data_IF_824717507109
#
_entry.id   IF_824717507109
#
_cell.length_a   1.000
_cell.length_b   1.000
_cell.length_c   1.000
_cell.angle_alpha   90.00
_cell.angle_beta   90.00
_cell.angle_gamma   90.00
#
_symmetry.space_group_name_H-M   'P 1'
#
loop_
_entity.id
_entity.type
_entity.pdbx_description
1 polymer ?
#
# COMPACT_ATOMS: atom_id res chain seq x y z
N UNK A 1 32.62 -35.92 41.14
CA UNK A 1 31.94 -35.49 42.77
C UNK A 1 30.72 -35.25 42.69
N UNK A 2 29.82 -35.48 42.77
CA UNK A 2 28.96 -35.49 44.13
C UNK A 2 29.44 -35.15 45.50
N UNK A 3 28.35 -34.24 45.51
CA UNK A 3 27.49 -33.84 46.68
C UNK A 3 26.39 -33.04 46.97
N UNK A 4 25.21 -32.89 46.56
CA UNK A 4 24.16 -32.70 47.61
C UNK A 4 24.14 -31.74 48.57
N UNK A 5 22.96 -31.02 49.18
CA UNK A 5 21.54 -31.56 49.33
C UNK A 5 20.93 -30.52 49.51
N UNK A 6 19.36 -30.46 49.63
CA UNK A 6 18.34 -29.34 49.72
C UNK A 6 18.12 -29.18 51.41
N UNK A 7 17.23 -28.17 51.43
CA UNK A 7 17.03 -27.81 52.48
C UNK A 7 15.12 -27.10 52.34
N UNK A 8 14.16 -27.81 52.91
CA UNK A 8 13.05 -27.62 52.74
C UNK A 8 12.77 -27.16 54.05
N UNK A 9 12.19 -26.07 54.66
CA UNK A 9 11.47 -25.26 55.98
C UNK A 9 10.04 -24.85 55.82
N UNK A 10 9.49 -25.70 56.15
CA UNK A 10 7.62 -25.33 56.56
C UNK A 10 8.29 -24.69 58.34
N UNK A 11 7.43 -23.42 58.69
CA UNK A 11 7.07 -23.70 59.68
C UNK A 11 4.86 -23.20 59.65
N UNK A 12 4.63 -24.16 60.51
CA UNK A 12 3.32 -24.14 60.59
C UNK A 12 3.08 -23.24 61.96
N UNK A 13 2.48 -22.18 62.46
CA UNK A 13 2.16 -21.49 63.93
C UNK A 13 0.65 -21.10 63.83
N UNK A 14 -0.38 -22.26 64.59
CA UNK A 14 -1.32 -21.74 64.72
C UNK A 14 -1.48 -21.22 66.65
N UNK A 15 -2.09 -20.37 67.02
CA UNK A 15 -2.62 -19.77 67.98
C UNK A 15 -3.85 -19.74 67.65
N UNK A 16 -4.76 -19.62 68.78
CA UNK A 16 -5.91 -19.34 68.96
C UNK A 16 -5.89 -18.91 70.26
N UNK A 17 -6.79 -17.75 70.67
CA UNK A 17 -7.81 -16.85 71.52
C UNK A 17 -8.25 -15.77 71.78
N UNK A 18 -9.59 -15.65 71.79
CA UNK A 18 -9.93 -14.21 72.10
C UNK A 18 -11.26 -14.34 71.50
N UNK A 19 -12.53 -14.39 72.07
CA UNK A 19 -13.57 -14.79 72.06
C UNK A 19 -14.09 -12.91 73.10
N UNK A 20 -14.53 -12.17 72.06
CA UNK A 20 -15.19 -10.57 72.71
C UNK A 20 -16.51 -10.22 72.00
N UNK A 21 -17.59 -9.79 72.84
CA UNK A 21 -18.48 -9.40 72.04
C UNK A 21 -18.59 -8.46 71.42
N UNK A 22 -19.80 -7.75 71.08
CA UNK A 22 -20.37 -6.99 70.11
C UNK A 22 -19.90 -5.99 69.47
N UNK A 23 -20.67 -5.35 68.13
CA UNK A 23 -21.76 -5.09 67.84
C UNK A 23 -22.15 -5.14 66.50
N UNK A 24 -23.68 -5.47 66.20
CA UNK A 24 -24.56 -5.30 64.84
C UNK A 24 -23.59 -4.27 63.96
N UNK A 25 -22.65 -4.40 63.41
CA UNK A 25 -22.85 -3.83 61.98
C UNK A 25 -23.48 -4.34 60.69
N UNK A 26 -23.99 -2.68 60.63
CA UNK A 26 -24.79 -3.53 59.05
C UNK A 26 -23.93 -3.69 58.14
N UNK A 27 -24.48 -4.84 57.26
CA UNK A 27 -23.61 -4.83 56.33
C UNK A 27 -24.26 -3.95 55.46
N UNK A 28 -23.46 -3.46 54.88
CA UNK A 28 -23.20 -2.60 53.45
C UNK A 28 -22.84 -3.13 52.97
N UNK A 29 -23.71 -4.54 52.20
CA UNK A 29 -23.35 -5.31 50.70
C UNK A 29 -23.00 -4.20 49.84
N UNK A 30 -21.37 -3.84 49.70
CA UNK A 30 -20.33 -3.47 49.09
C UNK A 30 -21.09 -4.05 47.24
N UNK A 31 -21.87 -3.95 46.86
CA UNK A 31 -22.38 -3.89 45.41
C UNK A 31 -20.97 -4.07 44.69
N UNK A 32 -20.05 -5.04 44.64
CA UNK A 32 -18.66 -5.11 44.11
C UNK A 32 -19.53 -4.58 42.54
N UNK A 33 -18.85 -3.49 42.32
CA UNK A 33 -19.39 -3.05 40.73
C UNK A 33 -18.92 -4.39 39.75
N UNK A 34 -19.33 -4.74 38.24
CA UNK A 34 -19.59 -5.48 37.62
C UNK A 34 -17.43 -5.17 37.27
N UNK A 35 -16.40 -5.98 37.56
CA UNK A 35 -15.03 -5.34 36.96
C UNK A 35 -15.74 -4.71 35.38
N UNK A 36 -15.01 -3.08 34.93
CA UNK A 36 -15.05 -3.36 33.17
C UNK A 36 -14.79 -4.59 32.54
N UNK A 37 -15.32 -4.99 31.78
CA UNK A 37 -15.31 -6.08 30.89
C UNK A 37 -14.43 -4.95 29.66
N UNK A 38 -12.96 -5.30 30.27
CA UNK A 38 -12.12 -5.09 29.29
C UNK A 38 -12.80 -6.14 27.54
N UNK A 39 -12.68 -4.84 26.55
CA UNK A 39 -13.04 -5.42 25.53
C UNK A 39 -12.16 -6.09 25.14
N UNK A 40 -12.11 -7.66 24.54
CA UNK A 40 -11.43 -8.73 24.03
C UNK A 40 -11.03 -8.01 22.71
N UNK A 41 -9.82 -7.68 22.68
CA UNK A 41 -9.32 -6.90 21.10
C UNK A 41 -9.69 -8.05 20.04
N UNK A 42 -10.58 -7.53 18.68
CA UNK A 42 -10.77 -8.69 17.81
C UNK A 42 -9.36 -9.01 17.55
N UNK A 43 -9.61 -10.21 16.80
CA UNK A 43 -8.62 -10.80 15.53
C UNK A 43 -8.71 -9.88 14.60
N UNK A 44 -7.50 -9.62 14.65
CA UNK A 44 -7.37 -8.56 13.30
C UNK A 44 -7.43 -9.05 11.78
N UNK A 45 -8.08 -8.72 11.04
CA UNK A 45 -8.20 -9.61 9.72
C UNK A 45 -7.00 -9.75 9.10
N UNK A 46 -7.27 -11.39 8.14
CA UNK A 46 -6.38 -11.61 7.78
C UNK A 46 -5.73 -11.12 6.28
N UNK A 47 -4.25 -10.78 6.27
CA UNK A 47 -4.12 -10.06 5.02
C UNK A 47 -4.80 -10.93 3.80
N UNK A 48 -5.37 -10.00 3.14
CA UNK A 48 -5.50 -10.35 1.81
C UNK A 48 -4.50 -11.07 0.72
N UNK A 49 -5.07 -11.83 0.08
CA UNK A 49 -4.21 -12.69 -1.26
C UNK A 49 -3.74 -12.02 -1.95
N UNK A 50 -2.42 -12.35 -2.32
CA UNK A 50 -2.10 -11.36 -3.29
C UNK A 50 -2.09 -11.82 -4.85
N UNK A 51 -1.83 -13.43 -4.63
CA UNK A 51 -1.86 -14.17 -5.70
C UNK A 51 -3.45 -15.15 -6.06
N UNK A 52 -3.47 -15.21 -7.35
CA UNK A 52 -5.06 -16.09 -7.79
C UNK A 52 -4.13 -17.45 -7.66
N UNK A 53 -5.54 -18.51 -7.94
CA UNK A 53 -5.17 -19.82 -7.61
C UNK A 53 -4.04 -20.39 -9.17
N UNK A 54 -4.17 -19.94 -10.39
CA UNK A 54 -3.14 -19.67 -11.31
C UNK A 54 -1.77 -19.12 -10.88
N UNK A 55 -1.58 -18.42 -9.90
CA UNK A 55 -0.45 -17.85 -9.53
C UNK A 55 -0.21 -16.05 -10.17
N UNK A 56 -1.14 -15.80 -10.55
CA UNK A 56 -1.46 -14.59 -11.28
C UNK A 56 -1.93 -13.43 -10.14
N UNK A 57 -1.32 -12.14 -10.12
CA UNK A 57 -1.50 -11.16 -9.45
C UNK A 57 -3.38 -10.87 -9.47
N UNK A 58 -3.35 -10.73 -8.40
CA UNK A 58 -5.09 -10.30 -8.52
C UNK A 58 -4.99 -8.82 -8.05
N UNK A 59 -6.27 -8.63 -8.56
CA UNK A 59 -6.67 -7.13 -8.90
C UNK A 59 -7.23 -6.45 -7.43
N UNK A 60 -6.28 -5.40 -7.07
CA UNK A 60 -7.12 -4.31 -6.01
C UNK A 60 -8.14 -3.84 -6.34
N UNK A 61 -9.00 -2.96 -4.87
CA UNK A 61 -9.64 -2.33 -5.46
C UNK A 61 -9.07 -0.68 -5.94
N UNK A 62 -7.84 -0.46 -5.78
CA UNK A 62 -7.09 0.79 -6.18
C UNK A 62 -7.09 0.86 -7.62
N UNK A 63 -6.96 2.05 -8.33
CA UNK A 63 -7.56 2.72 -9.71
C UNK A 63 -6.85 4.08 -9.98
N UNK A 64 -5.93 4.18 -10.88
CA UNK A 64 -5.06 5.24 -11.17
C UNK A 64 -5.25 5.72 -12.64
N UNK A 65 -5.95 6.65 -12.78
CA UNK A 65 -6.62 7.01 -14.08
C UNK A 65 -7.29 6.12 -15.10
N UNK A 66 -8.23 5.20 -14.35
CA UNK A 66 -8.79 4.17 -15.10
C UNK A 66 -8.10 2.62 -15.39
N UNK A 67 -6.76 2.67 -15.08
CA UNK A 67 -5.81 1.71 -14.69
C UNK A 67 -5.97 0.92 -12.93
N UNK A 68 -6.63 -0.17 -13.39
CA UNK A 68 -6.47 -1.07 -11.79
C UNK A 68 -4.95 -1.54 -11.63
N UNK A 69 -4.96 -1.43 -10.38
CA UNK A 69 -3.79 -1.89 -9.69
C UNK A 69 -3.72 -2.93 -9.31
N UNK A 70 -2.43 -4.18 -8.98
CA UNK A 70 -2.68 -5.48 -8.82
C UNK A 70 -2.61 -4.86 -7.26
N UNK A 71 -2.80 -6.66 -6.48
CA UNK A 71 -2.84 -6.30 -4.95
C UNK A 71 -1.27 -6.68 -4.60
N UNK A 72 -0.76 -5.94 -3.38
CA UNK A 72 0.69 -5.99 -3.05
C UNK A 72 1.71 -4.83 -3.38
N UNK A 73 0.90 -4.05 -4.08
CA UNK A 73 1.73 -2.91 -4.31
C UNK A 73 1.38 -1.60 -3.01
N UNK A 74 2.17 -1.29 -2.40
CA UNK A 74 2.04 0.04 -1.35
C UNK A 74 2.29 1.45 -1.99
N UNK A 75 1.55 2.10 -1.55
CA UNK A 75 1.75 3.69 -1.99
C UNK A 75 3.47 3.83 -0.63
N UNK A 76 4.25 4.72 -1.85
CA UNK A 76 5.54 5.38 -1.37
C UNK A 76 5.23 6.83 -1.22
N UNK A 77 4.45 7.59 -2.83
CA UNK A 77 4.45 8.62 -2.57
C UNK A 77 3.43 9.01 -3.75
N UNK A 78 2.56 9.87 -3.45
CA UNK A 78 1.34 10.53 -4.59
C UNK A 78 1.56 11.81 -4.49
N UNK A 79 2.13 12.40 -5.73
CA UNK A 79 1.97 14.29 -6.24
C UNK A 79 1.35 14.51 -7.32
N UNK A 80 0.15 15.01 -6.93
CA UNK A 80 -0.94 15.53 -8.36
C UNK A 80 -1.29 14.31 -9.39
N UNK A 81 -0.69 14.19 -10.00
CA UNK A 81 -0.56 13.21 -11.58
C UNK A 81 0.72 12.39 -11.29
N UNK A 82 1.55 11.83 -10.43
CA UNK A 82 2.16 11.05 -9.96
C UNK A 82 2.09 10.27 -8.95
N UNK A 83 2.27 9.09 -9.42
CA UNK A 83 1.75 7.79 -8.13
C UNK A 83 2.77 6.64 -8.09
N UNK A 84 3.76 6.89 -6.79
CA UNK A 84 4.75 5.87 -6.77
C UNK A 84 3.88 4.67 -5.71
N UNK A 85 4.56 3.43 -6.28
CA UNK A 85 4.18 2.07 -5.11
C UNK A 85 5.55 1.50 -5.12
N UNK A 86 5.59 0.92 -3.87
CA UNK A 86 6.83 -0.64 -4.28
C UNK A 86 5.78 -1.84 -3.73
N UNK A 87 6.42 -2.94 -3.89
CA UNK A 87 6.20 -4.01 -3.78
C UNK A 87 7.50 -5.04 -3.54
N UNK A 88 6.77 -5.91 -2.72
CA UNK A 88 7.54 -6.97 -2.60
C UNK A 88 7.59 -8.43 -3.46
N UNK A 89 6.36 -8.18 -4.32
CA UNK A 89 6.09 -8.68 -6.00
C UNK A 89 7.41 -8.79 -6.94
N UNK A 90 7.91 -9.99 -7.31
CA UNK A 90 8.66 -9.99 -8.31
C UNK A 90 8.44 -9.24 -9.36
N UNK A 91 9.52 -8.72 -9.81
CA UNK A 91 9.60 -7.68 -11.23
C UNK A 91 9.02 -8.20 -12.33
N UNK A 92 9.00 -9.73 -12.94
CA UNK A 92 8.61 -10.30 -13.90
C UNK A 92 6.72 -10.29 -13.50
N UNK A 93 6.53 -10.49 -12.28
CA UNK A 93 5.23 -10.70 -12.05
C UNK A 93 4.47 -9.34 -12.31
N UNK A 94 5.12 -8.22 -11.90
CA UNK A 94 4.31 -7.07 -11.92
C UNK A 94 4.51 -6.50 -13.65
N UNK A 95 5.32 -6.75 -14.30
CA UNK A 95 5.57 -6.57 -15.47
C UNK A 95 4.33 -7.38 -16.45
N UNK A 96 3.99 -8.74 -16.10
CA UNK A 96 3.40 -9.56 -16.92
C UNK A 96 1.90 -9.17 -16.81
N UNK A 97 1.23 -8.69 -15.09
CA UNK A 97 0.46 -8.40 -14.97
C UNK A 97 0.23 -6.68 -16.08
N UNK A 98 0.75 -5.71 -16.07
CA UNK A 98 0.45 -4.30 -16.69
C UNK A 98 0.48 -4.60 -17.63
N UNK A 99 1.70 -5.04 -18.33
CA UNK A 99 1.77 -5.67 -19.96
C UNK A 99 0.58 -5.82 -20.66
N UNK A 100 -0.21 -6.63 -20.87
CA UNK A 100 -1.77 -6.89 -21.33
C UNK A 100 -3.01 -5.79 -21.04
N UNK A 101 -3.10 -4.51 -19.98
CA UNK A 101 -3.27 -3.88 -19.66
C UNK A 101 -3.48 -2.85 -20.10
N UNK A 102 -1.69 -2.24 -21.17
CA UNK A 102 -1.47 -0.96 -21.00
C UNK A 102 -1.55 -1.21 -22.39
N UNK A 103 -2.38 -0.53 -23.34
CA UNK A 103 -2.06 -0.21 -25.15
C UNK A 103 -1.08 0.81 -25.08
N UNK A 104 -0.08 0.90 -25.95
CA UNK A 104 0.95 1.58 -26.09
C UNK A 104 1.44 1.32 -27.74
N UNK A 105 1.88 2.03 -28.29
CA UNK A 105 3.16 2.50 -29.43
C UNK A 105 4.92 1.93 -28.92
N UNK A 106 5.11 2.01 -27.73
CA UNK A 106 6.01 1.97 -27.34
C UNK A 106 6.59 1.66 -25.80
N UNK A 107 7.71 0.77 -25.97
CA UNK A 107 8.04 0.21 -24.51
C UNK A 107 9.33 0.40 -24.55
N UNK A 108 9.81 0.95 -23.45
CA UNK A 108 11.10 1.61 -23.49
C UNK A 108 12.06 0.43 -22.61
N UNK A 109 12.50 -0.46 -22.86
CA UNK A 109 13.17 -1.69 -22.07
C UNK A 109 14.55 -1.24 -21.63
N UNK A 110 15.09 -1.88 -20.62
CA UNK A 110 16.65 -1.49 -20.03
C UNK A 110 17.20 -2.82 -19.87
N UNK A 111 18.45 -2.87 -20.02
CA UNK A 111 18.96 -4.39 -19.37
C UNK A 111 19.07 -4.25 -17.82
N UNK A 112 18.80 -3.26 -17.18
CA UNK A 112 18.28 -3.45 -16.06
C UNK A 112 17.16 -4.62 -15.07
N UNK A 113 16.12 -4.56 -16.00
CA UNK A 113 14.98 -4.89 -16.11
C UNK A 113 13.89 -3.80 -16.04
N UNK A 114 14.43 -2.72 -15.94
CA UNK A 114 13.16 -1.44 -16.24
C UNK A 114 12.91 -1.67 -17.10
N UNK A 115 11.49 -1.33 -17.31
CA UNK A 115 10.25 -1.35 -18.43
C UNK A 115 10.04 0.49 -18.24
N UNK A 116 9.67 0.82 -19.33
CA UNK A 116 8.59 2.22 -19.51
C UNK A 116 7.24 1.99 -20.30
N UNK A 117 6.31 1.84 -20.15
CA UNK A 117 4.92 1.82 -21.44
C UNK A 117 4.76 3.27 -21.33
N UNK A 118 5.36 4.34 -22.50
CA UNK A 118 5.62 5.33 -22.76
C UNK A 118 4.02 5.88 -23.29
N UNK A 119 3.06 6.35 -23.14
CA UNK A 119 2.28 7.07 -23.41
C UNK A 119 1.29 6.33 -23.75
N UNK A 120 0.77 5.57 -22.45
CA UNK A 120 0.20 4.20 -22.67
C UNK A 120 -1.35 4.67 -22.06
N UNK A 121 -2.00 3.82 -23.06
CA UNK A 121 -4.11 3.71 -22.72
C UNK A 121 -4.39 2.63 -21.81
N UNK A 122 -4.48 2.69 -20.40
CA UNK A 122 -5.58 1.61 -20.08
C UNK A 122 -6.45 1.15 -21.21
N UNK A 123 -6.35 -0.06 -21.25
CA UNK A 123 -7.67 -1.24 -22.50
C UNK A 123 -8.94 -0.70 -21.75
N UNK A 124 -9.77 -1.06 -20.42
CA UNK A 124 -10.62 -1.05 -19.95
C UNK A 124 -11.51 0.42 -19.63
N UNK A 125 -10.67 1.69 -19.77
CA UNK A 125 -11.02 2.72 -20.07
C UNK A 125 -12.19 3.50 -20.99
N UNK A 126 -13.50 3.87 -20.81
CA UNK A 126 -14.29 4.09 -21.62
C UNK A 126 -14.54 5.67 -21.33
N UNK A 127 -14.21 6.75 -22.27
CA UNK A 127 -14.73 8.04 -22.19
C UNK A 127 -12.90 8.88 -21.66
N UNK A 128 -12.33 9.44 -21.82
CA UNK A 128 -11.59 10.72 -21.43
C UNK A 128 -9.95 9.66 -21.77
N UNK A 129 -9.54 10.20 -22.66
CA UNK A 129 -7.99 9.43 -22.79
C UNK A 129 -7.24 10.15 -21.87
N UNK A 130 -6.76 9.39 -20.59
CA UNK A 130 -5.47 9.79 -20.21
C UNK A 130 -4.82 8.73 -20.81
N UNK A 131 -3.55 9.69 -20.68
CA UNK A 131 -2.31 8.71 -20.99
C UNK A 131 -1.52 9.00 -20.34
N UNK A 132 -0.57 7.27 -19.71
CA UNK A 132 0.05 7.21 -18.74
C UNK A 132 1.54 6.81 -19.41
N UNK A 133 2.74 7.51 -18.24
CA UNK A 133 3.93 6.71 -18.52
C UNK A 133 3.94 5.41 -17.44
N UNK A 134 4.17 4.00 -17.70
CA UNK A 134 3.93 3.47 -16.52
C UNK A 134 5.36 3.20 -16.42
N UNK A 135 6.45 3.13 -15.22
CA UNK A 135 7.68 2.59 -15.28
C UNK A 135 7.65 2.02 -14.20
N UNK A 136 7.89 0.38 -14.90
CA UNK A 136 8.47 -0.40 -14.13
C UNK A 136 9.93 -1.26 -13.61
N UNK A 137 10.29 -0.99 -12.35
CA UNK A 137 11.80 -1.43 -12.14
C UNK A 137 12.35 -1.93 -10.93
N UNK A 138 13.35 -2.92 -10.75
CA UNK A 138 13.88 -3.06 -9.74
C UNK A 138 14.34 -2.04 -8.79
N UNK A 139 13.63 -2.47 -7.29
CA UNK A 139 14.30 -1.04 -6.06
C UNK A 139 15.11 -1.64 -5.14
N UNK A 140 15.47 -1.05 -4.20
CA UNK A 140 16.31 -1.02 -3.19
C UNK A 140 15.48 -0.87 -1.73
N UNK A 141 15.18 -2.58 -1.02
CA UNK A 141 15.03 -2.39 0.18
C UNK A 141 13.20 -3.09 -0.50
N UNK A 142 12.87 -3.68 -1.40
CA UNK A 142 11.99 -4.10 -2.10
C UNK A 142 11.84 -4.56 -3.48
N UNK A 143 11.17 -5.34 -3.98
CA UNK A 143 11.54 -6.15 -4.88
C UNK A 143 11.22 -5.68 -6.68
N UNK A 144 10.31 -4.34 -6.59
CA UNK A 144 10.01 -3.66 -7.33
C UNK A 144 9.23 -2.72 -7.17
N UNK A 145 9.47 -1.16 -7.91
CA UNK A 145 8.92 0.13 -7.76
C UNK A 145 8.09 0.15 -8.75
N UNK A 146 7.14 0.28 -9.11
CA UNK A 146 6.22 0.89 -9.82
C UNK A 146 6.28 2.34 -9.49
N UNK A 147 6.01 3.66 -10.73
CA UNK A 147 5.90 4.89 -11.22
C UNK A 147 4.88 5.20 -12.28
N UNK A 148 3.55 5.54 -11.61
CA UNK A 148 2.59 5.86 -12.77
C UNK A 148 2.42 7.51 -12.96
N UNK A 149 2.94 8.15 -14.28
CA UNK A 149 2.18 9.27 -14.28
C UNK A 149 1.48 9.50 -15.51
N UNK A 150 0.89 10.45 -15.09
CA UNK A 150 -0.74 10.92 -15.66
C UNK A 150 0.00 11.81 -16.69
N UNK A 151 -0.13 11.84 -17.88
CA UNK A 151 0.11 13.01 -19.41
C UNK A 151 -0.83 14.21 -19.31
N UNK A 152 -0.46 14.59 -19.72
CA UNK A 152 -2.01 16.31 -19.55
C UNK A 152 -2.23 15.81 -20.75
N UNK A 153 -3.52 16.06 -20.44
CA UNK A 153 -4.31 16.10 -22.55
C UNK A 153 -4.12 16.82 -23.10
N UNK A 154 -3.46 16.39 -24.82
CA UNK A 154 -3.24 17.47 -25.32
C UNK A 154 -3.66 19.07 -25.45
N UNK A 155 -3.32 20.10 -25.48
CA UNK A 155 -3.99 21.31 -25.80
C UNK A 155 -5.25 21.06 -26.52
N UNK A 156 -6.33 21.19 -26.35
CA UNK A 156 -7.39 21.44 -27.33
C UNK A 156 -7.34 22.04 -28.88
N UNK A 157 -6.54 22.57 -28.93
CA UNK A 157 -6.03 23.42 -29.95
C UNK A 157 -4.37 23.68 -29.93
N UNK A 158 -4.20 23.25 -31.05
CA UNK A 158 -3.04 24.21 -31.57
C UNK A 158 -3.15 25.27 -31.95
N UNK A 159 -2.26 25.90 -32.01
CA UNK A 159 -2.52 27.75 -32.50
C UNK A 159 -2.86 27.73 -33.92
N UNK A 160 -3.80 27.81 -34.40
CA UNK A 160 -4.00 27.76 -35.67
C UNK A 160 -2.67 28.34 -36.92
N UNK A 161 -2.81 27.11 -37.62
CA UNK A 161 -1.43 27.19 -37.98
C UNK A 161 -0.58 28.07 -39.19
N UNK A 162 -1.54 29.01 -39.59
CA UNK A 162 -1.66 30.75 -39.71
C UNK A 162 -0.66 31.50 -38.67
N UNK A 163 -1.10 31.61 -37.55
CA UNK A 163 -0.34 32.27 -36.43
C UNK A 163 1.15 31.58 -36.57
N UNK A 164 1.50 30.10 -36.54
CA UNK A 164 2.96 30.00 -36.23
C UNK A 164 3.53 30.30 -37.66
N UNK A 165 2.77 30.05 -38.67
CA UNK A 165 3.61 30.35 -39.89
C UNK A 165 3.88 31.88 -39.91
N UNK A 166 2.91 32.83 -39.84
CA UNK A 166 3.62 34.37 -39.69
C UNK A 166 4.09 34.24 -38.38
N UNK A 167 4.65 33.95 -37.47
CA UNK A 167 5.34 34.41 -36.48
C UNK A 167 6.74 33.19 -37.13
N UNK A 168 6.72 32.70 -37.70
CA UNK A 168 7.95 31.61 -38.43
C UNK A 168 8.57 32.46 -39.60
N UNK A 169 7.13 33.43 -40.23
CA UNK A 169 7.94 34.02 -41.55
C UNK A 169 8.39 35.16 -40.90
N UNK A 170 7.97 36.16 -39.75
CA UNK A 170 8.66 37.39 -39.34
C UNK A 170 9.66 37.17 -38.47
N UNK A 171 10.01 35.87 -37.77
CA UNK A 171 11.20 35.80 -37.17
C UNK A 171 12.55 35.41 -38.03
N UNK A 172 11.89 34.50 -39.55
CA UNK A 172 13.07 34.58 -40.93
C UNK A 172 13.43 36.54 -41.48
N UNK A 173 11.98 37.21 -41.54
CA UNK A 173 12.45 38.56 -41.73
C UNK A 173 13.07 39.24 -41.28
N UNK A 174 13.69 39.09 -39.40
CA UNK A 174 14.34 39.63 -38.50
C UNK A 174 15.39 39.27 -38.51
N UNK A 175 15.48 38.02 -39.04
CA UNK A 175 17.05 37.16 -38.99
C UNK A 175 17.97 37.71 -40.14
N UNK A 176 17.05 38.52 -41.25
CA UNK A 176 18.12 38.80 -42.63
C UNK A 176 18.01 40.36 -42.32
#
# INVERSE_FOLDING_TARGET
>A
MHVTRAALGIVIGLVVIGCGDEPDAPVVSEEVAPAPVVPRPEPRPAPEPIYGADGELLESDEVVAGLRLPRGLRPLSSRERRHVYGSDVPLAKVQRYFGPRLVTGQVDARPSGRATYVDAVPRDVRGGEVRLDVTIEPASGMATRVEIVERAPAPLSAPPEEETLREAREAWRQAD
#
